data_IF_992043470412
#
_entry.id   IF_992043470412
#
_cell.length_a   1.000
_cell.length_b   1.000
_cell.length_c   1.000
_cell.angle_alpha   90.00
_cell.angle_beta   90.00
_cell.angle_gamma   90.00
#
_symmetry.space_group_name_H-M   'P 1'
#
loop_
_entity.id
_entity.type
_entity.pdbx_description
1 polymer ?
#
# COMPACT_ATOMS: atom_id res chain seq x y z
N UNK A 1 10.50 -18.66 -14.35
CA UNK A 1 10.60 -18.95 -13.49
C UNK A 1 11.81 -17.88 -12.62
N UNK A 2 11.42 -16.50 -12.10
CA UNK A 2 12.21 -15.61 -11.95
C UNK A 2 12.76 -15.76 -10.03
N UNK A 3 13.40 -15.28 -9.56
CA UNK A 3 13.81 -15.53 -8.29
C UNK A 3 14.23 -13.42 -8.66
N UNK A 4 13.75 -12.56 -7.65
CA UNK A 4 13.91 -11.30 -7.38
C UNK A 4 14.46 -11.21 -5.43
N UNK A 5 15.36 -9.71 -5.40
CA UNK A 5 15.88 -9.57 -4.10
C UNK A 5 15.16 -8.32 -4.43
N UNK A 6 14.57 -8.23 -3.30
CA UNK A 6 13.67 -6.58 -2.96
C UNK A 6 14.71 -5.62 -2.55
N UNK A 7 15.72 -5.77 -2.29
CA UNK A 7 17.22 -4.70 -2.31
C UNK A 7 17.71 -4.32 -3.97
N UNK A 8 16.98 -4.97 -4.86
CA UNK A 8 17.41 -4.39 -6.19
C UNK A 8 16.41 -3.95 -7.32
N UNK A 9 15.04 -3.94 -6.43
CA UNK A 9 14.12 -3.53 -7.18
C UNK A 9 13.94 -2.03 -7.24
N UNK A 10 13.99 -1.36 -8.11
CA UNK A 10 13.78 0.23 -7.97
C UNK A 10 12.65 0.64 -7.37
N UNK A 11 12.74 1.39 -6.93
CA UNK A 11 11.95 2.55 -6.14
C UNK A 11 11.83 3.78 -6.45
N UNK A 12 10.63 3.13 -7.15
CA UNK A 12 9.35 4.68 -8.36
C UNK A 12 8.91 5.52 -7.21
N UNK A 13 8.99 6.88 -7.37
CA UNK A 13 7.71 8.13 -6.79
C UNK A 13 6.31 7.40 -7.42
N UNK A 14 5.57 7.82 -6.39
CA UNK A 14 4.32 7.61 -6.76
C UNK A 14 3.75 8.92 -6.43
N UNK A 15 3.00 9.83 -7.57
CA UNK A 15 2.36 11.20 -7.39
C UNK A 15 1.65 11.44 -6.71
N UNK A 16 0.33 10.17 -6.75
CA UNK A 16 -0.31 10.09 -5.64
C UNK A 16 -0.27 9.78 -4.26
N UNK A 17 -0.09 10.69 -3.45
CA UNK A 17 -0.73 10.85 -2.03
C UNK A 17 -1.12 11.63 -1.08
N UNK A 18 -1.86 11.22 0.11
CA UNK A 18 -3.15 11.63 0.72
C UNK A 18 -2.29 12.12 1.87
N UNK A 19 -2.39 13.13 2.24
CA UNK A 19 -2.23 13.43 3.99
C UNK A 19 -3.00 12.24 4.65
N UNK A 20 -2.37 12.28 5.81
CA UNK A 20 -3.91 11.01 6.47
C UNK A 20 -5.00 12.18 7.17
N UNK A 21 -6.14 11.64 7.92
CA UNK A 21 -6.77 12.57 8.60
C UNK A 21 -5.90 12.97 9.55
N UNK A 22 -6.00 15.14 10.33
CA UNK A 22 -5.34 15.48 10.81
C UNK A 22 -3.95 15.42 10.38
N UNK A 23 -3.22 15.22 9.67
CA UNK A 23 -2.02 15.53 9.58
C UNK A 23 -1.55 17.12 9.43
N UNK A 24 -0.60 17.46 9.65
CA UNK A 24 -0.20 19.52 10.14
C UNK A 24 1.47 19.36 9.56
N UNK A 25 2.04 18.14 9.13
CA UNK A 25 3.46 17.93 8.83
C UNK A 25 4.37 18.37 7.49
N UNK A 26 3.61 18.76 6.53
CA UNK A 26 3.63 19.03 5.82
C UNK A 26 3.60 18.25 4.46
N UNK A 27 4.06 18.08 3.23
CA UNK A 27 3.81 17.25 2.30
C UNK A 27 4.20 15.85 2.59
N UNK A 28 3.48 15.12 1.90
CA UNK A 28 3.36 13.75 1.77
C UNK A 28 3.91 12.80 0.84
N UNK A 29 4.90 11.61 0.77
CA UNK A 29 5.43 10.72 -0.34
C UNK A 29 5.13 9.26 0.06
N UNK A 30 4.70 9.04 -1.36
CA UNK A 30 4.53 7.94 -1.41
C UNK A 30 5.38 6.90 -2.28
N UNK A 31 5.90 5.47 -2.16
CA UNK A 31 6.79 5.10 -3.37
C UNK A 31 6.18 3.21 -3.73
N UNK A 32 6.55 3.15 -4.77
CA UNK A 32 6.72 1.80 -4.92
C UNK A 32 7.75 0.82 -5.83
N UNK A 33 8.01 0.04 -5.33
CA UNK A 33 8.90 -1.38 -6.26
C UNK A 33 7.91 -2.64 -7.24
N UNK A 34 8.04 -2.31 -8.21
CA UNK A 34 7.36 -3.18 -9.01
C UNK A 34 7.83 -4.79 -8.89
N UNK A 35 7.12 -5.88 -8.25
CA UNK A 35 7.56 -7.67 -7.92
C UNK A 35 7.53 -7.60 -9.17
N UNK A 36 6.36 -7.60 -10.00
CA UNK A 36 6.46 -8.04 -11.42
C UNK A 36 6.64 -6.78 -12.36
N UNK A 37 6.77 -7.11 -13.58
CA UNK A 37 7.11 -6.12 -14.64
C UNK A 37 5.58 -6.19 -15.19
N UNK A 38 5.30 -4.58 -15.86
CA UNK A 38 4.55 -4.45 -16.33
C UNK A 38 3.91 -5.84 -17.83
N UNK A 39 2.52 -5.86 -17.08
CA UNK A 39 2.21 -7.30 -18.14
C UNK A 39 2.80 -8.65 -17.90
N UNK A 40 3.36 -8.79 -17.20
CA UNK A 40 4.34 -10.04 -16.68
C UNK A 40 3.51 -11.68 -16.42
N UNK A 41 2.19 -10.79 -15.73
CA UNK A 41 1.23 -11.81 -15.18
C UNK A 41 -0.28 -10.97 -16.03
N UNK A 42 -0.91 -12.34 -16.40
CA UNK A 42 -2.46 -11.76 -17.32
C UNK A 42 -3.27 -12.41 -16.11
N UNK A 43 -3.08 -12.74 -14.67
CA UNK A 43 -3.80 -12.52 -13.51
C UNK A 43 -3.60 -11.97 -12.29
N UNK A 44 -2.53 -11.22 -11.70
CA UNK A 44 -2.50 -10.47 -10.83
C UNK A 44 -1.18 -9.50 -11.22
N UNK A 45 -1.11 -8.09 -10.40
CA UNK A 45 -0.12 -7.11 -9.77
C UNK A 45 -0.02 -7.42 -8.29
N UNK A 46 1.25 -7.14 -8.67
CA UNK A 46 2.14 -7.07 -6.96
C UNK A 46 3.25 -6.09 -6.71
N UNK A 47 2.73 -5.66 -6.16
CA UNK A 47 4.22 -4.50 -5.51
C UNK A 47 4.72 -4.10 -4.22
N UNK A 48 5.67 -3.74 -3.58
CA UNK A 48 5.93 -3.05 -2.60
C UNK A 48 5.86 -1.53 -2.37
N UNK A 49 4.96 -1.09 -1.65
CA UNK A 49 4.15 0.55 -1.72
C UNK A 49 4.80 0.97 -0.34
N UNK A 50 5.28 1.29 -0.21
CA UNK A 50 6.09 2.48 0.93
C UNK A 50 5.70 3.43 1.31
N UNK A 51 5.00 3.82 2.78
CA UNK A 51 4.40 5.16 2.85
C UNK A 51 5.41 5.76 4.03
N UNK A 52 5.61 7.45 3.65
CA UNK A 52 6.22 8.26 4.44
C UNK A 52 5.22 8.50 5.92
N UNK A 53 5.40 8.86 6.84
CA UNK A 53 4.59 9.33 8.08
C UNK A 53 3.62 9.69 7.04
N UNK A 54 2.59 10.19 7.86
CA UNK A 54 1.45 11.04 7.31
C UNK A 54 1.20 10.86 6.07
N UNK A 55 1.37 10.08 5.77
CA UNK A 55 0.82 9.19 4.02
C UNK A 55 0.06 8.49 4.20
N UNK A 56 -1.03 8.24 3.03
CA UNK A 56 -2.12 7.11 2.77
C UNK A 56 -1.90 7.09 1.63
N UNK A 57 -2.95 6.43 1.12
CA UNK A 57 -3.69 6.71 -0.50
C UNK A 57 -4.71 7.44 -0.74
N UNK A 58 -5.32 7.97 0.30
CA UNK A 58 -6.71 8.47 -0.06
C UNK A 58 -8.00 7.50 0.20
N UNK A 59 -8.89 7.70 0.04
CA UNK A 59 -10.22 6.86 -0.06
C UNK A 59 -10.30 6.12 -1.54
N UNK A 60 -10.81 5.11 -1.76
CA UNK A 60 -10.38 4.45 -3.45
C UNK A 60 -10.84 3.11 -3.05
N UNK A 61 -11.44 2.86 -4.31
CA UNK A 61 -12.05 1.26 -3.83
C UNK A 61 -11.49 0.41 -5.50
N UNK A 62 -11.05 -0.95 -5.47
CA UNK A 62 -10.52 -1.91 -6.35
C UNK A 62 -11.89 -2.51 -7.09
N UNK A 63 -11.68 -3.15 -8.69
CA UNK A 63 -12.25 -3.78 -9.08
C UNK A 63 -12.38 -5.27 -9.42
N UNK A 64 -10.93 -5.42 -8.06
CA UNK A 64 -10.93 -6.87 -7.52
C UNK A 64 -10.75 -6.74 -6.37
N UNK A 65 -10.64 -8.46 -5.10
CA UNK A 65 -10.04 -7.94 -3.84
C UNK A 65 -8.90 -8.01 -4.17
N UNK A 66 -8.26 -6.96 -2.52
CA UNK A 66 -6.75 -7.18 -2.56
C UNK A 66 -6.61 -7.31 -1.45
N UNK A 67 -5.13 -7.61 -1.60
CA UNK A 67 -4.31 -8.60 -0.11
C UNK A 67 -3.43 -7.74 -0.20
N UNK A 68 -2.98 -6.93 1.43
CA UNK A 68 -2.31 -6.12 1.44
C UNK A 68 -1.24 -7.50 2.51
N UNK A 69 0.59 -7.30 2.89
CA UNK A 69 0.86 -8.10 3.64
C UNK A 69 2.14 -6.96 4.08
N UNK A 70 2.26 -6.01 5.43
CA UNK A 70 2.77 -5.52 6.13
C UNK A 70 4.69 -6.30 6.04
N UNK A 71 5.48 -5.21 5.76
CA UNK A 71 6.52 -5.81 6.00
C UNK A 71 7.40 -4.86 6.73
N UNK A 72 7.10 -3.67 6.94
CA UNK A 72 7.94 -2.27 7.86
C UNK A 72 6.74 -1.60 8.05
N UNK A 73 7.46 -1.34 9.83
CA UNK A 73 6.33 -0.05 10.43
C UNK A 73 5.45 -0.53 10.74
N UNK A 74 5.18 0.87 11.22
CA UNK A 74 3.17 0.93 12.08
C UNK A 74 2.31 1.65 10.53
N UNK A 75 1.53 1.20 10.58
CA UNK A 75 0.51 1.81 9.21
C UNK A 75 -1.28 1.54 9.98
N UNK A 76 -2.06 2.47 8.87
CA UNK A 76 -3.28 2.16 9.41
C UNK A 76 -4.28 1.61 8.10
N UNK A 77 -5.33 1.18 8.32
CA UNK A 77 -6.51 0.41 7.26
C UNK A 77 -7.68 1.46 8.27
N UNK A 78 -8.28 1.80 6.92
CA UNK A 78 -9.55 2.12 7.11
C UNK A 78 -10.52 1.74 6.27
N UNK A 79 -11.50 1.23 6.55
CA UNK A 79 -12.93 1.54 5.60
C UNK A 79 -13.92 2.45 6.20
N UNK A 80 -15.46 2.24 5.82
CA UNK A 80 -16.12 3.90 6.37
C UNK A 80 -16.43 3.70 7.51
N UNK A 81 -16.52 2.27 8.06
CA UNK A 81 -16.88 2.21 9.44
C UNK A 81 -16.02 1.75 10.57
N UNK A 82 -14.89 1.49 9.85
CA UNK A 82 -13.48 0.79 10.76
C UNK A 82 -12.13 1.29 10.69
N UNK A 83 -11.19 2.19 11.28
CA UNK A 83 -10.20 2.25 11.20
C UNK A 83 -9.42 1.24 12.34
N UNK A 84 -8.02 0.75 11.79
CA UNK A 84 -7.51 -0.22 12.75
C UNK A 84 -5.69 0.31 12.38
N UNK A 85 -4.74 0.07 13.81
CA UNK A 85 -3.51 -0.35 13.04
C UNK A 85 -3.41 -1.13 12.63
N UNK A 86 -1.86 -1.47 11.51
CA UNK A 86 -1.82 -2.62 11.02
C UNK A 86 -0.14 -2.57 11.25
N UNK A 87 0.60 -3.68 11.85
CA UNK A 87 1.91 -4.11 12.15
C UNK A 87 2.61 -5.02 10.55
N UNK A 88 3.75 -5.39 11.02
CA UNK A 88 4.82 -6.55 10.14
C UNK A 88 3.81 -7.63 10.97
N UNK A 89 3.82 -8.30 9.70
CA UNK A 89 3.10 -9.71 9.87
C UNK A 89 1.52 -9.49 9.65
N UNK A 90 0.93 -8.69 9.91
CA UNK A 90 -0.46 -8.49 9.57
C UNK A 90 -0.52 -8.76 8.25
N UNK A 91 -2.31 -9.29 7.53
CA UNK A 91 -2.50 -9.91 6.83
C UNK A 91 -4.00 -8.85 6.29
N UNK A 92 -4.10 -8.13 5.53
CA UNK A 92 -5.16 -6.97 5.34
C UNK A 92 -5.87 -7.81 3.90
N UNK A 93 -7.10 -8.08 4.18
CA UNK A 93 -7.84 -7.86 3.12
C UNK A 93 -9.08 -7.35 2.99
N UNK A 94 -9.42 -6.73 1.72
CA UNK A 94 -10.22 -5.88 1.17
C UNK A 94 -10.77 -6.20 0.14
N UNK A 95 -12.36 -6.49 0.23
CA UNK A 95 -13.48 -7.24 -0.63
C UNK A 95 -13.48 -5.87 -2.08
N UNK A 96 -13.66 -6.50 -3.26
CA UNK A 96 -13.99 -5.62 -3.68
C UNK A 96 -15.39 -4.81 -3.80
N UNK A 97 -15.08 -3.17 -4.28
CA UNK A 97 -15.59 -2.59 -4.51
C UNK A 97 -15.94 -1.64 -2.78
N UNK A 98 -14.91 -2.41 -1.99
CA UNK A 98 -14.81 -1.74 -0.74
C UNK A 98 -14.09 -0.15 -0.68
N UNK A 99 -14.42 0.73 0.05
CA UNK A 99 -14.24 1.91 -0.30
C UNK A 99 -13.36 2.11 1.09
N UNK A 100 -12.04 2.10 1.02
CA UNK A 100 -10.54 2.21 2.33
C UNK A 100 -9.69 3.31 1.39
N UNK A 101 -8.76 3.09 2.72
CA UNK A 101 -7.69 3.59 2.68
C UNK A 101 -6.77 3.22 3.78
N UNK A 102 -5.15 3.01 3.14
CA UNK A 102 -4.53 2.59 4.59
C UNK A 102 -2.94 3.65 4.05
N UNK A 103 -2.30 3.47 4.91
CA UNK A 103 -0.60 4.25 5.16
C UNK A 103 -0.25 3.88 6.05
N UNK A 104 0.81 5.39 6.24
CA UNK A 104 1.71 5.43 7.32
C UNK A 104 0.67 5.90 8.65
N UNK A 105 1.30 5.70 9.98
CA UNK A 105 0.58 6.79 11.15
C UNK A 105 1.08 7.87 11.03
N UNK A 106 0.94 9.16 11.98
CA UNK A 106 1.35 9.97 11.61
C UNK A 106 2.93 9.92 12.34
N UNK A 107 3.11 8.95 13.11
CA UNK A 107 4.71 8.51 13.85
C UNK A 107 5.23 7.99 13.15
N UNK A 108 5.05 6.73 12.17
CA UNK A 108 5.64 5.84 11.75
C UNK A 108 5.19 5.67 9.98
N UNK A 109 6.05 5.67 9.37
CA UNK A 109 5.99 4.71 8.15
C UNK A 109 5.83 3.59 8.24
N UNK A 110 5.00 3.20 7.03
CA UNK A 110 5.02 2.17 6.59
C UNK A 110 5.17 1.24 5.16
N UNK A 111 5.55 -0.14 5.20
CA UNK A 111 5.63 -0.76 4.10
C UNK A 111 4.77 -1.91 3.74
N UNK A 112 3.93 -2.18 2.55
CA UNK A 112 3.20 -3.69 2.55
C UNK A 112 3.52 -3.75 0.78
N UNK A 113 3.71 -5.37 0.80
CA UNK A 113 3.22 -6.15 -0.49
C UNK A 113 1.68 -5.96 -0.81
N UNK A 114 1.08 -5.83 -1.93
CA UNK A 114 0.07 -5.19 -2.33
C UNK A 114 -0.39 -6.30 -3.58
N UNK A 115 -1.41 -7.13 -3.52
CA UNK A 115 -1.65 -8.04 -4.51
C UNK A 115 -3.00 -8.20 -4.66
N UNK A 116 -3.23 -7.64 -6.37
CA UNK A 116 -4.67 -7.50 -7.04
C UNK A 116 -4.85 -7.99 -8.16
N UNK A 117 -5.99 -8.65 -8.48
CA UNK A 117 -6.09 -8.94 -9.82
C UNK A 117 -5.53 -7.72 -10.92
N UNK A 118 -5.67 -8.51 -12.51
CA UNK A 118 -4.34 -7.77 -13.12
C UNK A 118 -5.91 -7.41 -14.29
N UNK A 119 -5.97 -5.95 -14.22
CA UNK A 119 -7.15 -5.26 -14.93
C UNK A 119 -6.58 -5.60 -16.79
#
# INVERSE_FOLDING_TARGET
MRVIRIAEVDIVPIETATPIPGWTGGDVKRTRQPLLPEGASKTFNSSIVNFEKGCGTGWHTHKSDQMLVVTAGIGIVADESHQQEITVGDVVHVLQGENHWHGGTADSYMSHITITAAE
#
